data_IF_516882501863
#
_entry.id   IF_516882501863
#
_cell.length_a   1.000
_cell.length_b   1.000
_cell.length_c   1.000
_cell.angle_alpha   90.00
_cell.angle_beta   90.00
_cell.angle_gamma   90.00
#
_symmetry.space_group_name_H-M   'P 1'
#
loop_
_entity.id
_entity.type
_entity.pdbx_description
1 polymer ?
#
# COMPACT_ATOMS: atom_id res chain seq x y z
N UNK A 1 -8.79 -8.34 18.74
CA UNK A 1 -8.70 -7.26 18.73
C UNK A 1 -8.19 -7.09 17.08
N UNK A 2 -7.40 -8.09 16.86
CA UNK A 2 -6.80 -8.18 16.05
C UNK A 2 -7.42 -7.92 14.70
N UNK A 3 -8.46 -8.57 14.38
CA UNK A 3 -9.36 -8.20 13.03
C UNK A 3 -9.82 -7.04 12.87
N UNK A 4 -10.28 -6.45 13.87
CA UNK A 4 -10.88 -5.13 13.58
C UNK A 4 -9.72 -3.93 13.59
N UNK A 5 -8.45 -4.34 14.09
CA UNK A 5 -7.65 -3.21 14.16
C UNK A 5 -7.26 -3.28 12.67
N UNK A 6 -6.76 -4.56 12.10
CA UNK A 6 -6.44 -4.80 10.94
C UNK A 6 -7.04 -3.89 9.74
N UNK A 7 -8.30 -4.07 10.14
CA UNK A 7 -9.16 -3.59 8.97
C UNK A 7 -9.20 -2.34 8.70
N UNK A 8 -9.46 -1.53 9.76
CA UNK A 8 -9.20 -0.40 10.48
C UNK A 8 -7.57 0.18 9.94
N UNK A 9 -6.68 -0.66 10.05
CA UNK A 9 -5.22 -0.23 9.69
C UNK A 9 -5.63 -0.45 7.70
N UNK A 10 -6.08 -1.26 6.94
CA UNK A 10 -5.74 -1.48 5.54
C UNK A 10 -6.98 -0.39 4.97
N UNK A 11 -7.62 -0.42 5.90
CA UNK A 11 -9.13 1.16 5.45
C UNK A 11 -8.16 2.06 5.14
N UNK A 12 -7.32 2.14 6.11
CA UNK A 12 -6.56 3.92 6.59
C UNK A 12 -5.74 3.94 5.04
N UNK A 13 -4.67 2.62 4.93
CA UNK A 13 -3.63 2.77 4.15
C UNK A 13 -4.32 2.95 2.93
N UNK A 14 -5.41 2.27 2.56
CA UNK A 14 -6.64 2.38 1.12
C UNK A 14 -6.73 4.01 0.94
N UNK A 15 -7.65 4.52 1.78
CA UNK A 15 -7.93 6.09 2.09
C UNK A 15 -6.53 6.67 1.74
N UNK A 16 -5.64 6.83 2.05
CA UNK A 16 -3.90 7.32 1.54
C UNK A 16 -3.66 6.57 0.36
N UNK A 17 -3.84 5.63 -0.13
CA UNK A 17 -3.94 5.10 -1.29
C UNK A 17 -4.25 6.47 -2.78
N UNK A 18 -5.61 5.96 -2.16
CA UNK A 18 -6.23 7.34 -3.07
C UNK A 18 -6.22 8.69 -2.95
N UNK A 19 -5.82 9.28 -2.27
CA UNK A 19 -5.15 10.51 -2.37
C UNK A 19 -4.14 10.39 -3.02
N UNK A 20 -3.03 9.52 -3.12
CA UNK A 20 -1.46 9.75 -3.34
C UNK A 20 -2.31 9.68 -5.04
N UNK A 21 -2.79 8.85 -5.69
CA UNK A 21 -3.26 8.32 -6.77
C UNK A 21 -4.16 9.68 -7.13
N UNK A 22 -4.52 10.12 -6.49
CA UNK A 22 -5.15 11.22 -6.92
C UNK A 22 -4.38 12.82 -7.47
N UNK A 23 -3.59 13.14 -6.39
CA UNK A 23 -2.82 13.82 -6.59
C UNK A 23 -1.57 13.35 -7.47
N UNK A 24 -1.20 12.50 -7.77
CA UNK A 24 -0.62 12.04 -9.07
C UNK A 24 -0.87 12.76 -10.02
N UNK A 25 -2.42 12.25 -10.81
CA UNK A 25 -3.59 12.83 -11.83
C UNK A 25 -3.18 14.53 -11.83
N UNK A 26 -2.38 14.92 -11.33
CA UNK A 26 -2.74 15.98 -11.31
C UNK A 26 -1.23 17.05 -11.13
N UNK A 27 -0.09 15.93 -10.84
CA UNK A 27 1.31 16.56 -10.86
C UNK A 27 1.71 16.17 -11.70
N UNK A 28 2.09 17.60 -12.08
CA UNK A 28 3.37 17.47 -13.24
C UNK A 28 4.80 17.87 -13.15
N UNK A 29 4.84 17.95 -11.43
CA UNK A 29 6.39 17.72 -10.99
C UNK A 29 6.72 16.29 -10.87
N UNK A 30 8.07 16.57 -11.70
CA UNK A 30 8.30 15.15 -11.76
C UNK A 30 9.06 14.31 -10.64
N UNK A 31 9.89 15.07 -9.48
CA UNK A 31 10.20 14.85 -8.81
C UNK A 31 9.27 14.57 -7.34
N UNK A 32 8.21 15.08 -7.73
CA UNK A 32 7.30 15.25 -6.82
C UNK A 32 6.09 13.46 -7.29
N UNK A 33 6.34 13.27 -8.97
CA UNK A 33 5.71 12.11 -8.72
C UNK A 33 6.43 10.56 -8.27
N UNK A 34 8.23 11.26 -8.81
CA UNK A 34 9.03 9.97 -8.14
C UNK A 34 8.52 9.83 -6.62
N UNK A 35 8.39 10.72 -5.76
CA UNK A 35 7.98 10.55 -4.47
C UNK A 35 6.47 9.89 -3.91
N UNK A 36 5.81 10.21 -4.62
CA UNK A 36 4.23 9.63 -4.31
C UNK A 36 4.38 8.34 -5.27
N UNK A 37 5.09 8.22 -6.09
CA UNK A 37 5.04 6.17 -6.43
C UNK A 37 5.71 5.97 -5.34
N UNK A 38 6.93 6.43 -4.70
CA UNK A 38 7.55 5.29 -3.52
C UNK A 38 6.37 5.18 -2.73
N UNK A 39 5.70 6.26 -2.46
CA UNK A 39 4.77 6.06 -1.44
C UNK A 39 3.61 4.67 -1.59
N UNK A 40 3.49 5.32 -2.66
CA UNK A 40 2.34 4.04 -3.29
C UNK A 40 2.78 2.57 -3.34
N UNK A 41 3.91 2.28 -3.47
CA UNK A 41 4.77 1.37 -3.28
C UNK A 41 4.58 0.96 -2.18
N UNK A 42 4.99 1.73 -1.21
CA UNK A 42 5.20 1.05 0.36
C UNK A 42 3.69 1.03 0.83
N UNK A 43 2.86 1.60 0.78
CA UNK A 43 1.20 1.61 0.87
C UNK A 43 0.90 0.17 0.36
N UNK A 44 1.09 0.01 -0.74
CA UNK A 44 0.50 -1.11 -1.90
C UNK A 44 1.10 -2.48 -0.93
N UNK A 45 2.52 -2.32 -0.69
CA UNK A 45 3.28 -3.67 -0.04
C UNK A 45 2.71 -4.02 1.41
N UNK A 46 2.86 -2.94 2.60
CA UNK A 46 1.80 -2.89 3.91
C UNK A 46 0.54 -3.53 3.61
N UNK A 47 -0.37 -3.34 2.39
CA UNK A 47 -1.69 -3.94 2.76
C UNK A 47 -1.27 -5.45 1.91
N UNK A 48 -0.87 -5.41 1.16
CA UNK A 48 -0.44 -7.33 0.98
C UNK A 48 0.25 -7.85 1.88
N UNK A 49 0.99 -7.13 2.91
CA UNK A 49 1.19 -7.66 4.07
C UNK A 49 0.26 -8.33 5.16
N UNK A 50 -0.48 -7.26 5.11
CA UNK A 50 -1.45 -7.44 5.83
C UNK A 50 -2.78 -8.47 5.59
N UNK A 51 -3.03 -8.31 3.89
CA UNK A 51 -3.84 -9.35 3.78
C UNK A 51 -3.68 -10.59 3.60
N UNK A 52 -2.28 -11.03 3.66
CA UNK A 52 -1.66 -12.32 3.38
C UNK A 52 -0.76 -13.06 4.67
N UNK A 53 -2.21 -13.41 5.61
CA UNK A 53 -1.23 -13.99 6.69
C UNK A 53 -0.60 -14.78 7.02
N UNK A 54 -0.68 -15.72 6.12
CA UNK A 54 0.23 -16.68 6.13
C UNK A 54 1.40 -16.58 5.16
N UNK A 55 1.56 -15.77 4.74
CA UNK A 55 2.85 -14.91 3.71
C UNK A 55 3.12 -15.75 3.09
N UNK A 56 2.54 -17.20 2.71
CA UNK A 56 2.85 -17.50 2.15
C UNK A 56 3.62 -17.39 1.59
N UNK A 57 3.72 -17.61 1.45
CA UNK A 57 4.64 -17.57 1.70
C UNK A 57 5.30 -17.67 1.20
N UNK A 58 5.45 -18.21 0.85
CA UNK A 58 6.52 -17.87 1.29
C UNK A 58 6.56 -18.67 -0.03
N UNK A 59 5.74 -18.76 -0.14
CA UNK A 59 6.88 -19.73 -0.73
C UNK A 59 7.05 -19.39 -1.98
N UNK A 60 6.73 -18.91 -2.03
CA UNK A 60 7.22 -18.35 -2.94
C UNK A 60 8.45 -18.37 -3.28
N UNK A 61 8.73 -18.58 -2.12
CA UNK A 61 9.01 -18.80 -2.62
C UNK A 61 9.91 -19.36 -3.28
N UNK A 62 9.71 -20.09 -2.93
CA UNK A 62 10.25 -20.67 -3.79
C UNK A 62 10.40 -20.83 -4.44
N UNK A 63 10.04 -21.27 -5.12
CA UNK A 63 10.49 -21.13 -5.58
C UNK A 63 10.72 -20.70 -5.73
#
# INVERSE_FOLDING_TARGET
MSEDNKKYRIAELERQKISIEDELQFTTDVKRVIVLEEQLYEINDTIKKLTEPWGVTDVQSTH
#
